data_IF_873033310089
#
_entry.id   IF_873033310089
#
_cell.length_a   1.000
_cell.length_b   1.000
_cell.length_c   1.000
_cell.angle_alpha   90.00
_cell.angle_beta   90.00
_cell.angle_gamma   90.00
#
_symmetry.space_group_name_H-M   'P 1'
#
loop_
_entity.id
_entity.type
_entity.pdbx_description
1 polymer ?
#
# COMPACT_ATOMS: atom_id res chain seq x y z
N UNK A 1 -18.87 14.75 2.19
CA UNK A 1 -19.17 13.16 1.63
C UNK A 1 -17.48 12.77 1.94
N UNK A 2 -17.43 11.58 2.50
CA UNK A 2 -16.11 11.38 2.91
C UNK A 2 -15.88 9.57 2.75
N UNK A 3 -14.75 9.25 1.95
CA UNK A 3 -14.74 8.02 1.47
C UNK A 3 -13.88 7.42 2.92
N UNK A 4 -14.96 6.27 3.08
CA UNK A 4 -14.84 5.47 4.29
C UNK A 4 -13.31 4.18 3.87
N UNK A 5 -13.38 3.72 2.85
CA UNK A 5 -12.76 2.83 1.61
C UNK A 5 -12.70 3.20 0.37
N UNK A 6 -11.53 2.34 0.21
CA UNK A 6 -11.01 2.26 -1.12
C UNK A 6 -10.96 0.39 -1.25
N UNK A 7 -11.21 -0.03 -2.65
CA UNK A 7 -11.12 -1.56 -2.67
C UNK A 7 -10.23 -1.70 -4.23
N UNK A 8 -8.91 -2.14 -4.29
CA UNK A 8 -8.19 -2.33 -5.44
C UNK A 8 -7.84 -4.37 -6.16
N UNK A 9 -8.67 -4.03 -6.92
CA UNK A 9 -8.23 -5.63 -7.09
C UNK A 9 -6.76 -6.25 -7.36
N UNK A 10 -6.10 -7.09 -7.33
CA UNK A 10 -4.52 -7.42 -7.26
C UNK A 10 -4.48 -8.60 -7.72
N UNK A 11 -3.32 -8.76 -8.82
CA UNK A 11 -2.78 -9.65 -9.94
C UNK A 11 -3.63 -11.04 -9.35
N UNK A 12 -3.42 -11.72 -8.25
CA UNK A 12 -3.89 -12.45 -7.32
C UNK A 12 -5.16 -13.11 -7.23
N UNK A 13 -6.38 -12.22 -7.53
CA UNK A 13 -7.36 -12.37 -7.31
C UNK A 13 -8.10 -11.79 -5.71
N UNK A 14 -7.35 -11.67 -5.28
CA UNK A 14 -8.08 -10.95 -3.35
C UNK A 14 -7.78 -9.90 -3.53
N UNK A 15 -9.22 -8.95 -3.52
CA UNK A 15 -8.86 -7.59 -3.34
C UNK A 15 -8.16 -7.19 -2.10
N UNK A 16 -7.70 -6.13 -2.32
CA UNK A 16 -7.21 -5.52 -1.29
C UNK A 16 -7.61 -4.02 -0.48
N UNK A 17 -8.16 -4.36 0.41
CA UNK A 17 -9.47 -2.87 1.47
C UNK A 17 -7.73 -1.81 2.18
N UNK A 18 -8.42 -1.08 1.36
CA UNK A 18 -7.60 0.26 2.18
C UNK A 18 -9.08 0.97 2.76
N UNK A 19 -8.94 1.12 4.61
CA UNK A 19 -10.45 1.47 5.03
C UNK A 19 -9.85 2.76 6.18
N UNK A 20 -10.46 3.88 6.08
CA UNK A 20 -9.81 5.16 7.20
C UNK A 20 -10.54 4.98 8.58
N UNK A 21 -9.59 4.92 9.44
CA UNK A 21 -9.47 4.06 10.67
C UNK A 21 -9.68 6.01 11.82
N UNK A 22 -9.71 5.94 12.77
CA UNK A 22 -9.58 7.23 13.92
C UNK A 22 -8.42 8.08 13.59
N UNK A 23 -7.98 6.84 13.53
CA UNK A 23 -5.68 7.43 13.58
C UNK A 23 -4.72 7.70 12.25
N UNK A 24 -6.08 6.94 11.14
CA UNK A 24 -5.28 7.36 9.78
C UNK A 24 -5.69 6.09 8.66
N UNK A 25 -5.48 5.39 8.41
CA UNK A 25 -5.97 4.19 7.24
C UNK A 25 -4.85 2.65 7.71
N UNK A 26 -6.25 1.85 7.92
CA UNK A 26 -5.57 0.33 7.77
C UNK A 26 -5.77 -0.10 6.16
N UNK A 27 -4.72 -0.58 5.83
CA UNK A 27 -5.11 -1.52 4.84
C UNK A 27 -4.92 -3.62 4.73
N UNK A 28 -5.25 -3.96 4.70
CA UNK A 28 -5.98 -5.30 4.72
C UNK A 28 -6.63 -6.25 3.03
N UNK A 29 -6.25 -7.55 2.82
CA UNK A 29 -6.37 -8.17 2.18
C UNK A 29 -6.69 -9.70 2.48
N UNK A 30 -8.06 -9.32 2.17
CA UNK A 30 -9.01 -10.24 3.34
C UNK A 30 -8.94 -9.96 4.60
N UNK A 31 -8.76 -11.03 5.34
CA UNK A 31 -8.86 -11.35 6.66
C UNK A 31 -7.35 -10.86 7.16
N UNK A 32 -6.08 -10.66 6.51
CA UNK A 32 -5.05 -10.33 6.55
C UNK A 32 -4.85 -8.37 6.63
N UNK A 33 -4.07 -7.98 7.91
CA UNK A 33 -3.31 -6.65 7.60
C UNK A 33 -2.41 -6.52 6.77
N UNK A 34 -2.18 -6.07 5.96
CA UNK A 34 -0.67 -5.77 5.57
C UNK A 34 -0.34 -4.60 5.85
N UNK A 35 -0.63 -3.73 6.21
CA UNK A 35 -0.15 -2.27 7.50
C UNK A 35 -1.72 -1.33 7.90
N UNK A 36 -1.19 -0.87 9.18
CA UNK A 36 -1.98 0.34 9.51
C UNK A 36 -0.67 1.36 8.81
N UNK A 37 -1.72 2.80 8.37
CA UNK A 37 -1.01 4.11 8.05
C UNK A 37 -1.45 5.42 9.14
N UNK A 38 -0.67 5.85 9.97
CA UNK A 38 -0.74 6.44 11.01
C UNK A 38 -0.49 7.98 10.52
N UNK A 39 -1.73 9.29 10.78
CA UNK A 39 -1.06 10.51 10.44
C UNK A 39 0.11 10.97 10.69
N UNK A 40 0.33 10.31 12.31
CA UNK A 40 1.52 10.99 12.51
C UNK A 40 3.06 10.10 12.05
N UNK A 41 3.08 9.43 11.22
CA UNK A 41 3.81 8.81 10.82
C UNK A 41 4.51 9.94 10.18
N UNK A 42 5.86 9.43 9.34
CA UNK A 42 7.14 9.89 9.13
C UNK A 42 6.75 9.60 7.59
N UNK A 43 7.73 10.22 6.47
CA UNK A 43 7.53 10.38 4.92
C UNK A 43 8.30 8.60 4.46
N UNK A 44 8.89 8.56 5.01
CA UNK A 44 9.75 7.05 4.99
C UNK A 44 9.32 5.85 5.35
N UNK A 45 8.67 6.11 6.57
CA UNK A 45 7.62 5.02 7.28
C UNK A 45 6.28 5.06 6.30
N UNK A 46 6.18 5.64 5.85
CA UNK A 46 4.51 5.33 4.99
C UNK A 46 4.88 5.75 3.59
N UNK A 47 6.22 5.98 2.75
CA UNK A 47 7.08 5.05 1.69
C UNK A 47 7.17 3.86 1.70
N UNK A 48 7.90 3.28 2.59
CA UNK A 48 8.03 1.56 3.10
C UNK A 48 6.70 0.88 2.81
N UNK A 49 5.57 1.65 3.74
CA UNK A 49 4.34 0.78 3.81
C UNK A 49 3.61 1.05 2.42
N UNK A 50 3.69 1.77 1.71
CA UNK A 50 3.36 1.86 0.28
C UNK A 50 3.82 0.96 -0.72
N UNK A 51 5.54 0.30 -0.75
CA UNK A 51 6.15 -0.11 -1.44
C UNK A 51 5.67 -1.78 -0.89
N UNK A 52 5.14 -2.21 0.40
CA UNK A 52 4.92 -3.43 0.60
C UNK A 52 3.15 -3.56 0.33
N UNK A 53 2.03 -2.59 0.12
CA UNK A 53 1.00 -2.65 -0.70
C UNK A 53 1.34 -2.64 -2.04
N UNK A 54 1.90 -2.08 -2.81
CA UNK A 54 2.39 -2.47 -4.35
C UNK A 54 3.06 -3.37 -4.23
N UNK A 55 3.66 -4.22 -3.58
CA UNK A 55 3.73 -5.43 -3.76
C UNK A 55 2.90 -6.85 -4.21
N UNK A 56 2.00 -6.38 -3.03
CA UNK A 56 0.64 -7.10 -3.24
C UNK A 56 -0.45 -6.75 -4.13
N UNK A 57 0.15 -5.81 -4.72
CA UNK A 57 -1.11 -5.25 -6.01
C UNK A 57 -0.19 -5.69 -7.40
N UNK A 58 0.60 -5.46 -7.45
CA UNK A 58 1.53 -5.40 -8.80
C UNK A 58 2.68 -6.74 -8.85
N UNK A 59 2.47 -7.53 -7.52
CA UNK A 59 3.43 -8.66 -7.00
C UNK A 59 5.12 -8.42 -6.97
N UNK A 60 5.66 -8.93 -6.57
CA UNK A 60 7.30 -8.85 -6.67
C UNK A 60 7.92 -8.93 -7.53
N UNK A 61 9.12 -8.43 -8.24
CA UNK A 61 9.90 -8.22 -8.72
C UNK A 61 10.88 -9.54 -8.55
N UNK A 62 11.20 -9.91 -9.63
CA UNK A 62 12.47 -11.15 -9.61
C UNK A 62 13.75 -10.42 -9.34
N UNK A 63 14.38 -10.86 -8.17
CA UNK A 63 15.60 -10.30 -7.54
C UNK A 63 16.75 -9.99 -8.84
N UNK A 64 17.16 -8.58 -9.03
CA UNK A 64 18.09 -8.69 -9.79
C UNK A 64 19.23 -9.94 -9.49
N UNK A 65 19.95 -10.15 -10.43
CA UNK A 65 21.45 -10.85 -10.65
C UNK A 65 22.55 -9.81 -9.50
N UNK A 66 22.69 -8.37 -9.57
CA UNK A 66 23.06 -7.52 -8.79
C UNK A 66 23.08 -7.80 -7.39
N UNK A 67 21.83 -8.66 -6.55
CA UNK A 67 21.73 -8.69 -5.51
C UNK A 67 20.51 -7.48 -4.76
N UNK A 68 19.61 -7.18 -5.24
CA UNK A 68 18.72 -6.76 -4.41
C UNK A 68 17.70 -7.52 -4.53
N UNK A 69 16.76 -7.45 -2.90
CA UNK A 69 15.67 -7.81 -2.79
C UNK A 69 14.25 -7.80 -3.74
N UNK A 70 13.54 -8.04 -4.35
CA UNK A 70 12.10 -7.99 -5.03
C UNK A 70 11.69 -7.09 -4.85
N UNK A 71 11.89 -5.75 -5.17
CA UNK A 71 10.77 -4.99 -5.32
C UNK A 71 9.52 -4.75 -5.76
N UNK A 72 8.19 -4.05 -5.54
CA UNK A 72 7.43 -4.12 -6.52
C UNK A 72 7.45 -4.07 -7.65
N UNK A 73 6.56 -5.01 -8.47
CA UNK A 73 6.91 -5.15 -9.71
C UNK A 73 6.22 -3.71 -10.97
N UNK A 74 6.60 -2.82 -10.54
CA UNK A 74 5.93 -1.62 -10.72
C UNK A 74 6.63 -0.36 -10.71
N UNK A 75 6.82 0.63 -11.17
CA UNK A 75 7.63 2.12 -11.35
C UNK A 75 7.38 2.77 -9.97
N UNK A 76 8.39 3.56 -10.00
CA UNK A 76 8.03 4.08 -8.38
C UNK A 76 7.04 4.88 -8.25
N UNK A 77 6.38 5.81 -9.99
CA UNK A 77 5.12 6.39 -9.92
C UNK A 77 4.24 5.74 -9.21
N UNK A 78 3.49 4.19 -9.57
CA UNK A 78 2.39 3.30 -9.35
C UNK A 78 2.78 3.39 -7.89
N UNK A 79 4.13 3.42 -7.14
CA UNK A 79 4.08 3.10 -5.65
C UNK A 79 3.85 4.42 -5.08
N UNK A 80 3.74 5.37 -5.84
CA UNK A 80 3.12 6.94 -5.37
C UNK A 80 1.69 7.05 -5.32
N UNK A 81 1.40 6.74 -6.42
CA UNK A 81 -0.56 6.71 -6.64
C UNK A 81 -0.48 5.72 -5.29
N UNK A 82 -0.11 4.30 -5.02
CA UNK A 82 -0.91 3.74 -4.16
C UNK A 82 -0.48 4.76 -2.84
N UNK A 83 0.67 4.86 -2.42
CA UNK A 83 0.77 5.91 -1.00
C UNK A 83 -0.24 6.89 -1.24
N UNK A 84 -0.32 7.65 -2.49
CA UNK A 84 -1.59 8.77 -2.15
C UNK A 84 -2.84 8.39 -1.95
N UNK A 85 -2.96 7.30 -2.32
CA UNK A 85 -4.69 6.57 -1.91
C UNK A 85 -4.61 6.32 -0.28
N UNK A 86 -3.29 6.09 0.18
CA UNK A 86 -3.31 5.57 1.61
C UNK A 86 -4.12 6.85 2.32
N UNK A 87 -2.80 7.62 2.17
CA UNK A 87 -2.42 8.94 2.61
C UNK A 87 -3.84 9.99 2.57
N UNK A 88 -4.79 9.54 1.36
CA UNK A 88 -5.66 10.48 1.25
C UNK A 88 -7.01 9.89 2.18
N UNK A 89 -6.88 8.54 2.30
CA UNK A 89 -7.76 8.04 2.98
C UNK A 89 -7.52 8.45 5.24
N UNK A 90 -6.30 8.17 5.24
CA UNK A 90 -5.75 8.51 6.21
C UNK A 90 -5.57 10.09 6.57
N UNK A 91 -6.03 11.00 5.77
CA UNK A 91 -6.32 12.43 6.11
C UNK A 91 -4.59 12.94 6.61
N UNK A 92 -3.29 12.77 5.72
CA UNK A 92 -2.21 12.99 6.20
C UNK A 92 -1.34 13.28 4.95
#
# INVERSE_FOLDING_TARGET
MTIKAITIETFDGTDLKITRTDNGALVTKGDAVICDVRRDEDDETRRLKAIEVAKRIYGIARPSRFGGGGGPNCTGSLVYDVRCEIERLADC
#
